data_IF_181145422651
#
_entry.id   IF_181145422651
#
_cell.length_a   1.000
_cell.length_b   1.000
_cell.length_c   1.000
_cell.angle_alpha   90.00
_cell.angle_beta   90.00
_cell.angle_gamma   90.00
#
_symmetry.space_group_name_H-M   'P 1'
#
loop_
_entity.id
_entity.type
_entity.pdbx_description
1 polymer ?
#
# COMPACT_ATOMS: atom_id res chain seq x y z
N UNK A 1 -22.73 6.82 14.57
CA UNK A 1 -23.62 6.50 13.44
C UNK A 1 -24.26 5.14 13.92
N UNK A 2 -25.06 4.88 13.81
CA UNK A 2 -25.85 3.79 14.28
C UNK A 2 -25.68 2.47 12.90
N UNK A 3 -25.51 2.41 12.11
CA UNK A 3 -24.85 1.63 11.21
C UNK A 3 -23.24 1.34 11.46
N UNK A 4 -22.79 1.93 12.09
CA UNK A 4 -20.95 1.54 12.25
C UNK A 4 -21.09 0.91 13.58
N UNK A 5 -22.22 0.52 14.12
CA UNK A 5 -22.33 -0.76 15.79
C UNK A 5 -21.84 -1.84 15.04
N UNK A 6 -22.37 -2.16 13.32
CA UNK A 6 -22.53 -4.00 13.04
C UNK A 6 -21.02 -3.72 12.18
N UNK A 7 -20.56 -2.06 11.43
CA UNK A 7 -19.19 -2.07 10.73
C UNK A 7 -17.59 -2.71 11.32
N UNK A 8 -17.07 -3.06 10.86
CA UNK A 8 -15.81 -3.13 11.26
C UNK A 8 -14.78 -2.14 10.40
N UNK A 9 -13.77 -1.71 11.26
CA UNK A 9 -12.54 -1.15 10.42
C UNK A 9 -12.49 -1.39 9.13
N UNK A 10 -11.92 -0.72 8.11
CA UNK A 10 -11.32 -1.11 6.95
C UNK A 10 -9.98 -1.71 7.21
N UNK A 11 -9.32 -1.29 8.35
CA UNK A 11 -8.04 -1.99 8.20
C UNK A 11 -7.45 -1.49 10.10
N UNK A 12 -6.83 -1.95 11.00
CA UNK A 12 -6.43 -1.90 12.62
C UNK A 12 -5.41 -0.59 12.51
N UNK A 13 -4.39 -0.18 11.81
CA UNK A 13 -3.84 0.49 11.93
C UNK A 13 -3.25 1.12 10.56
N UNK A 14 -2.85 2.63 9.97
CA UNK A 14 -2.21 2.89 8.82
C UNK A 14 -0.88 2.98 9.06
N UNK A 15 -0.68 2.47 7.67
CA UNK A 15 0.90 2.02 7.11
C UNK A 15 1.72 3.67 7.56
N UNK A 16 3.23 3.44 8.29
CA UNK A 16 4.11 4.33 8.54
C UNK A 16 5.20 4.33 7.66
N UNK A 17 5.75 5.20 7.03
CA UNK A 17 6.79 4.95 6.30
C UNK A 17 8.26 5.33 7.11
N UNK A 18 8.87 4.16 8.05
CA UNK A 18 10.20 4.62 8.90
C UNK A 18 11.19 4.72 8.64
N UNK A 19 11.60 3.90 7.24
CA UNK A 19 13.17 3.08 6.84
C UNK A 19 13.43 4.95 6.61
N UNK A 20 14.91 5.36 6.67
CA UNK A 20 15.27 6.79 6.26
C UNK A 20 16.44 6.51 5.19
N UNK A 21 17.11 5.03 5.12
CA UNK A 21 18.23 5.06 4.36
C UNK A 21 17.65 5.23 2.93
N UNK A 22 18.89 5.67 1.86
CA UNK A 22 18.62 5.40 0.94
C UNK A 22 18.99 4.40 -0.35
N UNK A 23 18.18 3.74 -1.11
CA UNK A 23 18.70 2.32 -1.66
C UNK A 23 18.54 2.72 -3.03
N UNK A 24 19.74 2.54 -4.23
CA UNK A 24 19.97 2.89 -5.68
C UNK A 24 18.66 1.91 -6.49
N UNK A 25 18.69 0.51 -5.94
CA UNK A 25 17.37 -0.37 -6.39
C UNK A 25 16.34 -0.23 -5.76
N UNK A 26 15.25 -0.14 -5.98
CA UNK A 26 13.79 0.24 -5.18
C UNK A 26 13.19 -1.12 -4.74
N UNK A 27 13.78 -2.36 -5.77
CA UNK A 27 13.83 -3.31 -5.18
C UNK A 27 14.17 -3.93 -3.52
N UNK A 28 15.47 -3.80 -2.99
CA UNK A 28 15.57 -3.73 -2.03
C UNK A 28 15.03 -3.17 -0.69
N UNK A 29 14.23 -2.18 -0.98
CA UNK A 29 12.84 -1.52 0.28
C UNK A 29 12.46 -2.89 0.59
N UNK A 30 11.88 -3.66 -0.10
CA UNK A 30 10.69 -4.13 0.50
C UNK A 30 10.86 -5.17 1.48
N UNK A 31 12.09 -5.38 1.90
CA UNK A 31 11.93 -5.68 3.17
C UNK A 31 11.53 -5.06 4.86
N UNK A 32 12.14 -3.85 4.05
CA UNK A 32 11.72 -2.48 4.84
C UNK A 32 10.06 -2.03 5.06
N UNK A 33 9.44 -2.30 3.90
CA UNK A 33 7.94 -2.04 3.59
C UNK A 33 7.08 -2.73 4.01
N UNK A 34 7.82 -4.38 3.66
CA UNK A 34 7.21 -5.03 4.38
C UNK A 34 7.02 -5.13 6.10
N UNK A 35 7.86 -4.62 6.25
CA UNK A 35 7.42 -4.28 7.90
C UNK A 35 6.54 -2.83 8.55
N UNK A 36 7.15 -2.22 7.25
CA UNK A 36 5.77 -0.84 7.74
C UNK A 36 4.54 -0.86 7.66
N UNK A 37 4.50 -1.52 6.82
CA UNK A 37 3.02 -1.93 6.31
C UNK A 37 2.62 -3.55 6.88
N UNK A 38 3.28 -3.91 7.70
CA UNK A 38 3.33 -5.11 8.45
C UNK A 38 2.60 -6.13 7.74
N UNK A 39 3.09 -6.60 6.70
CA UNK A 39 2.94 -7.65 5.69
C UNK A 39 1.22 -7.15 5.26
N UNK A 40 0.64 -6.23 4.92
CA UNK A 40 -0.14 -5.99 4.88
C UNK A 40 -0.18 -5.43 3.46
N UNK A 41 -0.97 -5.45 2.42
CA UNK A 41 -1.41 -4.42 1.54
C UNK A 41 -1.70 -2.96 1.92
N UNK A 42 -1.34 -1.82 0.89
CA UNK A 42 -1.26 -1.14 1.94
C UNK A 42 -3.27 -0.26 1.11
N UNK A 43 -3.19 -1.06 0.22
CA UNK A 43 -4.67 -0.56 -0.91
C UNK A 43 -5.72 -1.56 -0.61
N UNK A 44 -5.63 -2.62 0.04
CA UNK A 44 -6.91 -3.56 0.38
C UNK A 44 -6.15 -4.25 2.21
N UNK A 45 -6.03 -4.01 2.81
CA UNK A 45 -5.06 -4.24 3.89
C UNK A 45 -5.03 -6.04 3.95
N UNK A 46 -5.15 -6.90 2.91
CA UNK A 46 -5.41 -8.27 3.08
C UNK A 46 -3.40 -8.68 3.26
N UNK A 47 -3.51 -9.67 3.95
CA UNK A 47 -2.55 -10.21 4.59
C UNK A 47 -1.10 -10.66 3.49
N UNK A 48 -0.03 -10.73 3.25
CA UNK A 48 0.89 -11.32 2.50
C UNK A 48 0.52 -12.99 2.55
N UNK A 49 0.42 -13.52 3.97
CA UNK A 49 0.36 -14.69 3.99
C UNK A 49 -0.69 -15.35 3.35
N UNK A 50 -1.62 -15.10 2.67
CA UNK A 50 -2.46 -15.26 1.79
C UNK A 50 -1.92 -15.21 0.31
N UNK A 51 -1.16 -14.70 0.18
CA UNK A 51 -0.85 -14.81 -1.31
C UNK A 51 1.23 -15.39 -1.19
N UNK A 52 0.79 -16.13 0.03
CA UNK A 52 2.70 -17.06 -0.56
C UNK A 52 3.36 -16.08 0.25
N UNK A 53 3.53 -15.31 0.94
CA UNK A 53 4.26 -14.49 1.83
C UNK A 53 5.08 -13.15 1.07
N UNK A 54 5.84 -12.75 1.55
CA UNK A 54 6.26 -11.41 1.18
C UNK A 54 7.01 -11.40 -0.41
N UNK A 55 7.72 -12.63 -0.66
CA UNK A 55 8.05 -12.95 -1.96
C UNK A 55 6.93 -12.63 -3.35
N UNK A 56 5.50 -12.85 -2.81
CA UNK A 56 4.81 -12.75 -3.92
C UNK A 56 4.10 -11.29 -3.60
N UNK A 57 4.26 -10.59 -2.86
CA UNK A 57 3.89 -9.51 -2.81
C UNK A 57 4.67 -8.54 -3.67
N UNK A 58 4.48 -7.03 -4.24
CA UNK A 58 4.79 -6.32 -4.92
C UNK A 58 5.34 -5.03 -4.41
N UNK A 59 6.14 -4.12 -5.15
CA UNK A 59 6.36 -2.65 -4.84
C UNK A 59 5.72 -1.95 -5.98
N UNK A 60 5.12 -0.82 -5.43
CA UNK A 60 3.96 -0.03 -6.58
C UNK A 60 4.75 1.36 -6.09
N UNK A 61 4.90 1.75 -6.99
CA UNK A 61 5.05 3.63 -7.02
C UNK A 61 3.89 3.83 -7.30
N UNK A 62 3.86 4.67 -6.42
CA UNK A 62 2.47 5.39 -5.86
C UNK A 62 2.12 6.26 -7.03
N UNK A 63 3.14 7.65 -7.42
CA UNK A 63 3.01 8.21 -8.56
C UNK A 63 3.91 7.59 -9.49
N UNK A 64 3.28 7.22 -10.70
CA UNK A 64 4.10 6.51 -11.56
C UNK A 64 5.90 7.35 -11.98
N UNK A 65 6.81 6.70 -12.36
CA UNK A 65 7.87 7.17 -12.41
C UNK A 65 8.24 7.22 -13.57
N UNK A 66 7.86 6.00 -14.76
CA UNK A 66 8.29 6.51 -16.14
C UNK A 66 7.27 7.27 -16.62
N UNK A 67 8.53 8.06 -17.72
CA UNK A 67 7.82 9.55 -18.17
C UNK A 67 7.63 10.41 -17.31
N UNK A 68 8.06 10.47 -16.13
CA UNK A 68 7.95 11.76 -15.23
C UNK A 68 9.12 12.70 -15.26
N UNK A 69 9.28 13.99 -15.22
CA UNK A 69 10.36 14.54 -15.31
C UNK A 69 11.26 14.22 -14.49
N UNK A 70 10.77 13.87 -12.96
CA UNK A 70 11.35 13.31 -11.67
C UNK A 70 11.94 11.82 -11.02
N UNK A 71 11.47 11.43 -12.64
CA UNK A 71 11.35 9.62 -13.07
C UNK A 71 12.74 8.65 -11.77
N UNK A 72 14.08 9.30 -11.54
CA UNK A 72 14.39 8.45 -10.95
C UNK A 72 14.05 8.81 -9.53
N UNK A 73 13.86 10.24 -9.26
CA UNK A 73 13.10 10.54 -7.52
C UNK A 73 12.81 9.45 -7.39
N UNK A 74 11.46 9.25 -7.62
CA UNK A 74 10.32 8.62 -7.51
C UNK A 74 10.29 6.80 -8.37
N UNK A 75 11.43 6.67 -8.47
CA UNK A 75 11.74 5.64 -8.37
C UNK A 75 12.31 4.94 -7.76
N UNK A 76 13.13 5.60 -6.71
CA UNK A 76 14.15 5.34 -5.52
C UNK A 76 13.46 5.55 -4.38
N UNK A 77 12.62 6.66 -4.20
CA UNK A 77 12.05 7.38 -2.84
C UNK A 77 11.34 6.18 -2.43
N UNK A 78 11.63 5.92 -1.24
CA UNK A 78 10.87 5.41 -0.44
C UNK A 78 9.78 5.78 0.08
N UNK A 79 9.20 6.95 0.37
CA UNK A 79 8.38 7.81 0.26
C UNK A 79 7.21 7.60 -0.66
N UNK A 80 7.68 6.95 -1.65
CA UNK A 80 6.68 6.88 -2.92
C UNK A 80 6.44 5.72 -3.07
N UNK A 81 6.58 4.87 -2.04
CA UNK A 81 6.47 3.34 -2.18
C UNK A 81 5.41 2.68 -1.37
N UNK A 82 4.54 1.02 -2.04
CA UNK A 82 3.85 1.11 -1.21
C UNK A 82 3.30 -0.54 -1.46
N UNK A 83 3.33 -0.96 -0.29
CA UNK A 83 3.45 -2.62 -0.42
C UNK A 83 2.25 -3.24 -0.61
N UNK A 84 1.99 -3.84 -1.74
CA UNK A 84 0.91 -4.25 -2.31
C UNK A 84 0.66 -6.04 -2.82
N UNK A 85 -0.36 -6.26 -2.57
CA UNK A 85 -0.58 -7.65 -3.77
C UNK A 85 -0.23 -7.00 -5.09
N UNK A 86 -0.35 -8.68 -5.84
CA UNK A 86 -0.15 -8.33 -7.44
C UNK A 86 -1.39 -7.80 -8.08
N UNK A 87 -2.54 -8.47 -7.70
CA UNK A 87 -3.79 -8.25 -8.29
C UNK A 87 -4.15 -6.68 -8.10
N UNK A 88 -4.00 -5.76 -7.19
CA UNK A 88 -4.06 -4.31 -7.38
C UNK A 88 -3.30 -3.67 -8.08
N UNK A 89 -1.73 -4.57 -7.46
CA UNK A 89 -0.48 -3.51 -8.50
C UNK A 89 -0.65 -3.15 -10.25
N UNK A 90 -1.49 -4.65 -10.90
CA UNK A 90 -2.38 -4.87 -11.85
C UNK A 90 -3.26 -4.35 -12.11
N UNK A 91 -4.27 -4.27 -11.41
CA UNK A 91 -5.36 -3.49 -11.78
C UNK A 91 -4.86 -1.77 -12.01
N UNK A 92 -4.08 -1.14 -11.35
CA UNK A 92 -3.70 0.12 -10.63
C UNK A 92 -2.61 0.82 -11.45
N UNK A 93 -1.63 -0.08 -12.22
CA UNK A 93 -1.28 0.30 -13.29
C UNK A 93 -0.31 1.81 -12.98
N UNK A 94 -0.88 2.50 -14.12
CA UNK A 94 -0.10 3.98 -14.01
C UNK A 94 -1.23 5.02 -13.68
N UNK A 95 -2.64 4.63 -12.96
CA UNK A 95 -3.88 4.92 -12.96
C UNK A 95 -3.54 5.80 -11.26
N UNK A 96 -2.62 6.44 -11.20
CA UNK A 96 -2.79 7.25 -9.58
C UNK A 96 -4.22 7.99 -9.28
N UNK A 97 -4.80 8.47 -10.24
CA UNK A 97 -5.93 9.37 -9.90
C UNK A 97 -7.10 8.26 -9.21
N UNK A 98 -6.82 7.03 -9.35
CA UNK A 98 -7.99 6.03 -8.49
C UNK A 98 -7.56 5.67 -7.27
N UNK A 99 -6.22 6.14 -6.92
CA UNK A 99 -5.95 5.73 -5.60
C UNK A 99 -5.15 6.34 -4.80
N UNK A 100 -5.72 6.34 -3.12
CA UNK A 100 -4.72 7.15 -2.21
C UNK A 100 -3.79 6.88 -1.85
N UNK A 101 -2.73 7.66 -1.26
CA UNK A 101 -1.83 7.05 -0.87
C UNK A 101 -2.24 6.23 0.51
N UNK A 102 -1.60 5.12 1.36
CA UNK A 102 -2.40 4.80 2.63
C UNK A 102 -1.71 4.88 3.43
N UNK A 103 -0.71 5.36 3.22
CA UNK A 103 0.74 6.16 4.65
C UNK A 103 -0.30 7.68 4.35
N UNK A 104 -0.82 8.34 3.79
CA UNK A 104 -0.81 9.80 4.00
C UNK A 104 -2.51 9.71 4.29
N UNK A 105 -3.28 8.97 4.07
CA UNK A 105 -4.51 8.97 4.17
C UNK A 105 -5.07 8.00 5.16
N UNK A 106 -6.10 8.24 6.39
CA UNK A 106 -6.97 7.16 6.79
C UNK A 106 -7.99 6.37 6.15
N UNK A 107 -7.43 5.26 5.62
CA UNK A 107 -8.49 4.60 4.62
C UNK A 107 -9.95 4.03 5.80
N UNK A 108 -9.71 4.19 7.01
CA UNK A 108 -10.80 3.98 8.01
C UNK A 108 -11.74 5.10 7.65
N UNK A 109 -11.29 6.63 7.72
CA UNK A 109 -12.17 7.00 6.90
C UNK A 109 -13.20 7.38 5.78
N UNK A 110 -12.59 6.55 4.51
CA UNK A 110 -12.91 6.61 3.49
C UNK A 110 -13.93 4.82 3.64
N UNK A 111 -13.40 4.00 3.87
CA UNK A 111 -13.96 2.68 3.48
C UNK A 111 -14.46 2.37 4.97
N UNK A 112 -15.20 0.90 4.81
CA UNK A 112 -15.62 0.14 6.02
C UNK A 112 -15.56 -1.31 5.40
N UNK A 113 -15.72 -2.26 6.75
CA UNK A 113 -16.22 -3.37 5.91
C UNK A 113 -17.40 -3.98 7.02
N UNK A 114 -18.40 -4.57 6.54
CA UNK A 114 -19.56 -5.24 6.78
C UNK A 114 -18.77 -6.61 7.76
N UNK A 115 -20.46 -6.80 8.88
CA UNK A 115 -19.79 -8.58 9.21
C UNK A 115 -19.19 -9.81 8.83
N UNK A 116 -19.96 -9.53 7.04
CA UNK A 116 -19.13 -10.71 6.39
C UNK A 116 -17.22 -9.80 5.49
N UNK A 117 -17.00 -8.76 5.79
CA UNK A 117 -15.60 -8.48 5.59
C UNK A 117 -15.36 -7.73 3.89
N UNK A 118 -16.58 -7.72 4.33
CA UNK A 118 -16.94 -6.98 2.32
C UNK A 118 -16.90 -5.35 2.94
N UNK A 119 -15.99 -4.48 1.73
CA UNK A 119 -15.74 -3.28 1.85
C UNK A 119 -17.15 -2.45 0.86
#
# INVERSE_FOLDING_TARGET
MKYLENMKPFREFTPQRTYKGQKTNYRDYKPYLAKDFRGRCGYTDCSDVWFGGQNNFHIDHFIPWKGAKDSERLKTDYNNLVYCCSYVNILKSNDQGLFSDPCNVDFNELFYRDNMGNI
#
